data_IF_923164173272
#
_entry.id   IF_923164173272
#
_cell.length_a   1.000
_cell.length_b   1.000
_cell.length_c   1.000
_cell.angle_alpha   90.00
_cell.angle_beta   90.00
_cell.angle_gamma   90.00
#
_symmetry.space_group_name_H-M   'P 1'
#
loop_
_entity.id
_entity.type
_entity.pdbx_description
1 polymer ?
#
# COMPACT_ATOMS: atom_id res chain seq x y z
N UNK A 1 19.01 -11.49 14.37
CA UNK A 1 17.47 -11.06 15.06
C UNK A 1 16.96 -10.67 14.27
N UNK A 2 15.78 -11.07 15.36
CA UNK A 2 14.48 -10.95 14.18
C UNK A 2 13.87 -9.34 14.71
N UNK A 3 13.22 -8.64 13.52
CA UNK A 3 13.13 -7.42 13.21
C UNK A 3 11.93 -7.15 14.33
N UNK A 4 11.99 -6.06 15.31
CA UNK A 4 10.65 -5.41 15.82
C UNK A 4 10.62 -4.14 15.96
N UNK A 5 9.35 -3.26 16.26
CA UNK A 5 9.54 -2.39 16.14
C UNK A 5 9.98 -1.49 17.76
N UNK A 6 9.65 -1.83 18.80
CA UNK A 6 10.77 -1.87 19.95
C UNK A 6 10.41 -2.98 20.83
N UNK A 7 11.73 -2.90 22.09
CA UNK A 7 11.43 -3.69 23.21
C UNK A 7 10.64 -3.46 24.48
N UNK A 8 9.85 -2.04 24.11
CA UNK A 8 9.24 -1.35 25.30
C UNK A 8 7.50 -1.71 24.64
N UNK A 9 6.96 -2.98 25.51
CA UNK A 9 5.43 -2.91 25.50
C UNK A 9 4.23 -2.44 26.18
N UNK A 10 5.04 -1.33 27.10
CA UNK A 10 4.48 -0.55 28.55
C UNK A 10 3.34 0.48 27.34
N UNK A 11 2.09 0.62 27.80
CA UNK A 11 1.82 2.21 26.76
C UNK A 11 2.42 3.34 27.28
N UNK A 12 2.87 3.57 28.23
CA UNK A 12 3.68 4.98 28.72
C UNK A 12 4.69 5.20 28.18
N UNK A 13 5.73 3.97 27.85
CA UNK A 13 6.60 4.12 26.98
C UNK A 13 7.15 4.21 25.47
N UNK A 14 5.83 3.59 25.23
CA UNK A 14 5.29 3.53 23.70
C UNK A 14 4.96 5.13 23.30
N UNK A 15 4.06 5.92 24.58
CA UNK A 15 3.17 6.90 24.24
C UNK A 15 5.04 8.22 24.39
N UNK A 16 5.60 7.86 25.24
CA UNK A 16 7.22 8.17 24.90
C UNK A 16 8.48 8.48 24.24
N UNK A 17 8.28 6.91 23.26
CA UNK A 17 8.87 7.08 22.19
C UNK A 17 8.40 7.50 21.18
N UNK A 18 6.88 7.14 20.50
CA UNK A 18 6.14 7.66 19.11
C UNK A 18 5.17 8.44 19.53
N UNK A 19 5.38 9.76 18.78
CA UNK A 19 4.67 10.40 18.92
C UNK A 19 3.35 9.84 18.41
N UNK A 20 2.83 9.53 16.82
CA UNK A 20 1.81 8.72 16.87
C UNK A 20 1.37 7.48 17.80
N UNK A 21 1.86 7.59 18.73
CA UNK A 21 1.11 6.72 20.24
C UNK A 21 0.22 7.41 21.06
N UNK A 22 1.17 9.05 21.33
CA UNK A 22 0.12 9.93 22.01
C UNK A 22 -0.73 10.38 21.32
N UNK A 23 -0.67 11.23 19.94
CA UNK A 23 -1.98 11.60 19.08
C UNK A 23 -2.93 11.36 19.30
N UNK A 24 -2.79 9.60 19.64
CA UNK A 24 -4.20 8.36 19.69
C UNK A 24 -5.07 9.23 20.96
N UNK A 25 -4.62 9.57 22.17
CA UNK A 25 -4.90 9.90 23.56
C UNK A 25 -5.86 11.32 22.89
N UNK A 26 -7.30 10.87 23.42
CA UNK A 26 -8.59 12.05 23.63
C UNK A 26 -8.73 12.03 22.11
N UNK A 27 -8.48 11.13 20.89
CA UNK A 27 -9.53 11.05 19.84
C UNK A 27 -10.55 10.52 20.09
N UNK A 28 -11.98 10.86 19.94
CA UNK A 28 -13.03 10.15 20.52
C UNK A 28 -13.41 9.36 19.71
N UNK A 29 -14.47 8.15 20.13
CA UNK A 29 -14.78 7.55 19.05
C UNK A 29 -16.79 7.03 19.51
N UNK A 30 -16.83 6.46 18.51
CA UNK A 30 -19.07 6.37 18.53
C UNK A 30 -18.91 5.65 20.05
N UNK A 31 -20.02 6.48 20.96
CA UNK A 31 -20.02 5.77 22.23
C UNK A 31 -21.02 4.38 22.39
N UNK A 32 -21.56 3.97 20.99
CA UNK A 32 -22.59 3.10 20.55
C UNK A 32 -21.41 1.84 20.60
N UNK A 33 -20.29 2.18 19.88
CA UNK A 33 -19.27 1.16 19.26
C UNK A 33 -18.25 0.80 20.08
N UNK A 34 -18.01 2.03 20.43
CA UNK A 34 -16.97 2.08 21.36
C UNK A 34 -16.76 2.24 22.56
N UNK A 35 -17.65 1.80 23.90
CA UNK A 35 -18.12 2.19 25.21
C UNK A 35 -16.96 2.38 26.00
N UNK A 36 -15.60 1.85 25.35
CA UNK A 36 -14.48 2.01 26.11
C UNK A 36 -13.71 3.35 26.05
N UNK A 37 -13.89 4.26 24.88
CA UNK A 37 -13.35 5.74 25.26
C UNK A 37 -12.91 5.87 23.64
N UNK A 38 -11.75 6.33 24.25
CA UNK A 38 -10.80 6.86 23.04
C UNK A 38 -10.46 6.12 22.13
N UNK A 39 -9.15 6.46 21.29
CA UNK A 39 -8.59 5.53 20.15
C UNK A 39 -7.54 4.79 20.69
N UNK A 40 -6.89 5.38 21.61
CA UNK A 40 -5.41 5.11 22.37
C UNK A 40 -5.98 3.77 23.67
N UNK A 41 -7.39 3.85 24.57
CA UNK A 41 -7.87 2.78 25.23
C UNK A 41 -8.30 2.16 24.79
N UNK A 42 -8.89 2.08 23.32
CA UNK A 42 -9.46 1.00 22.61
C UNK A 42 -8.21 -0.06 21.91
N UNK A 43 -7.29 1.05 21.69
CA UNK A 43 -5.60 0.46 20.63
C UNK A 43 -4.59 -0.38 22.24
N UNK A 44 -4.87 -0.15 23.39
CA UNK A 44 -4.59 -1.01 24.21
C UNK A 44 -5.35 -2.32 24.52
N UNK A 45 -6.27 -2.09 24.65
CA UNK A 45 -7.56 -3.28 24.65
C UNK A 45 -7.31 -4.24 22.89
N UNK A 46 -6.94 -4.03 22.05
CA UNK A 46 -6.83 -4.92 20.92
C UNK A 46 -5.68 -5.61 21.11
N UNK A 47 -4.40 -4.87 22.02
CA UNK A 47 -3.09 -5.50 21.99
C UNK A 47 -2.90 -6.42 22.98
N UNK A 48 -3.78 -6.33 24.14
CA UNK A 48 -3.99 -6.87 25.27
C UNK A 48 -4.79 -8.28 24.82
N UNK A 49 -5.73 -8.35 23.96
CA UNK A 49 -6.37 -8.95 23.39
C UNK A 49 -5.77 -10.13 22.33
N UNK A 50 -4.97 -9.25 21.76
CA UNK A 50 -4.41 -9.90 20.56
C UNK A 50 -2.94 -11.10 21.36
N UNK A 51 -2.72 -10.80 22.64
CA UNK A 51 -1.69 -11.39 23.25
C UNK A 51 -2.12 -12.50 23.76
N UNK A 52 -3.09 -12.53 24.17
CA UNK A 52 -4.12 -13.45 24.72
C UNK A 52 -4.28 -14.69 23.91
N UNK A 53 -4.74 -14.11 22.44
CA UNK A 53 -5.19 -15.46 21.63
C UNK A 53 -3.99 -16.15 21.82
N UNK A 54 -4.47 -17.87 21.52
CA UNK A 54 -3.67 -19.06 21.78
C UNK A 54 -2.88 -18.90 20.09
N UNK A 55 -3.60 -18.09 19.03
CA UNK A 55 -3.36 -18.59 18.10
C UNK A 55 -1.95 -17.50 16.95
N UNK A 56 -1.89 -16.35 18.57
CA UNK A 56 -0.82 -15.35 18.11
C UNK A 56 0.42 -16.08 18.84
N UNK A 57 -0.01 -16.46 19.85
CA UNK A 57 0.93 -17.22 20.85
C UNK A 57 1.90 -18.59 20.24
N UNK A 58 1.65 -18.45 19.27
CA UNK A 58 1.89 -19.75 18.12
C UNK A 58 2.78 -19.28 16.93
N UNK A 59 2.25 -18.25 16.82
CA UNK A 59 2.99 -17.68 15.98
C UNK A 59 4.41 -17.68 15.57
N UNK A 60 5.11 -17.72 14.43
CA UNK A 60 6.56 -17.38 14.70
C UNK A 60 6.83 -15.72 14.79
N UNK A 61 7.86 -15.88 15.62
CA UNK A 61 8.25 -14.41 16.56
C UNK A 61 8.07 -13.24 15.50
N UNK A 62 8.90 -13.36 14.27
CA UNK A 62 8.25 -12.58 13.25
C UNK A 62 7.15 -12.28 13.12
N UNK A 63 6.49 -13.00 12.92
CA UNK A 63 4.52 -12.53 12.45
C UNK A 63 3.92 -12.26 13.97
N UNK A 64 4.47 -12.62 14.87
CA UNK A 64 3.85 -11.96 16.26
C UNK A 64 4.14 -10.40 16.06
N UNK A 65 5.59 -10.02 15.61
CA UNK A 65 6.18 -8.53 15.63
C UNK A 65 5.12 -7.99 15.08
N UNK A 66 4.74 -8.24 13.48
CA UNK A 66 4.13 -7.61 12.29
C UNK A 66 2.67 -7.73 12.95
N UNK A 67 2.23 -8.90 13.58
CA UNK A 67 0.99 -8.41 13.70
C UNK A 67 0.58 -7.29 14.91
N UNK A 68 1.71 -7.27 15.93
CA UNK A 68 1.78 -6.69 16.90
C UNK A 68 1.41 -5.44 16.88
N UNK A 69 2.60 -4.61 15.37
CA UNK A 69 2.75 -3.33 15.57
C UNK A 69 1.55 -2.87 14.26
N UNK A 70 0.77 -3.99 13.56
CA UNK A 70 -0.46 -3.53 12.59
C UNK A 70 -1.59 -3.05 13.54
N UNK A 71 -1.52 -3.89 14.93
CA UNK A 71 -2.59 -3.64 16.12
C UNK A 71 -2.30 -2.28 16.75
N UNK A 72 -0.73 -2.04 16.89
CA UNK A 72 -0.69 -1.02 17.42
C UNK A 72 -1.30 0.34 16.44
N UNK A 73 -0.77 0.34 15.39
CA UNK A 73 -1.17 0.95 14.13
C UNK A 73 -2.84 1.14 13.57
N UNK A 74 -3.51 -0.03 13.52
CA UNK A 74 -4.74 -0.28 13.31
C UNK A 74 -5.81 1.21 12.65
N UNK A 75 -5.51 1.80 13.44
CA UNK A 75 -6.46 3.12 14.16
C UNK A 75 -5.86 4.72 13.89
N UNK A 76 -4.58 4.24 13.74
CA UNK A 76 -3.70 5.75 14.17
C UNK A 76 -4.12 7.13 13.12
N UNK A 77 -4.90 6.49 11.90
CA UNK A 77 -5.22 7.62 11.15
C UNK A 77 -6.36 8.33 12.02
N UNK A 78 -7.42 7.56 12.84
CA UNK A 78 -8.40 8.22 13.54
C UNK A 78 -8.10 9.65 13.90
N UNK A 79 -6.86 9.57 14.43
CA UNK A 79 -6.36 11.44 14.79
C UNK A 79 -6.40 12.86 13.71
N UNK A 80 -6.61 12.00 12.54
CA UNK A 80 -6.38 13.06 11.58
C UNK A 80 -7.75 13.37 11.01
N UNK A 81 -8.59 11.97 10.95
CA UNK A 81 -9.63 11.62 9.73
C UNK A 81 -11.44 11.58 11.03
N UNK A 82 -11.25 11.66 11.91
CA UNK A 82 -11.95 11.42 13.32
C UNK A 82 -13.21 12.69 13.16
N UNK A 83 -13.93 12.89 13.17
CA UNK A 83 -15.06 13.80 13.11
C UNK A 83 -16.50 13.81 13.53
N UNK A 84 -17.38 14.77 13.55
CA UNK A 84 -18.56 14.34 14.17
C UNK A 84 -19.59 14.92 13.18
N UNK A 85 -20.74 13.91 12.79
CA UNK A 85 -21.90 14.03 11.52
C UNK A 85 -23.06 13.51 12.62
N UNK A 86 -23.47 14.67 12.66
CA UNK A 86 -25.13 14.09 13.24
C UNK A 86 -25.13 13.43 14.36
N UNK A 87 -24.50 13.99 15.16
CA UNK A 87 -24.06 13.39 16.69
C UNK A 87 -23.84 12.10 17.13
N UNK A 88 -23.09 11.82 15.70
CA UNK A 88 -22.22 10.25 15.84
C UNK A 88 -20.95 10.84 15.45
N UNK A 89 -19.68 10.02 15.65
CA UNK A 89 -18.68 10.08 15.68
C UNK A 89 -17.97 9.19 14.40
N UNK A 90 -17.51 9.29 13.25
CA UNK A 90 -17.07 8.90 12.02
C UNK A 90 -15.87 9.18 12.04
N UNK A 91 -15.07 8.07 11.30
CA UNK A 91 -13.13 8.51 10.79
C UNK A 91 -13.16 7.90 9.31
N UNK A 92 -14.57 8.56 8.35
CA UNK A 92 -14.16 7.83 7.14
C UNK A 92 -12.82 8.23 6.74
N UNK A 93 -12.16 7.24 5.83
CA UNK A 93 -11.37 7.04 5.48
C UNK A 93 -9.85 6.47 5.88
N UNK A 94 -9.76 6.49 7.22
CA UNK A 94 -8.86 6.37 7.86
C UNK A 94 -7.94 5.16 8.25
N UNK A 95 -8.63 4.06 7.65
CA UNK A 95 -7.46 3.18 7.26
C UNK A 95 -6.52 3.02 5.85
N UNK A 96 -7.27 4.11 4.64
CA UNK A 96 -6.22 4.17 3.98
C UNK A 96 -5.57 5.13 3.73
N UNK A 97 -5.80 6.43 4.79
CA UNK A 97 -4.81 7.49 5.50
C UNK A 97 -4.10 6.41 6.44
N UNK A 98 -4.53 5.46 7.15
CA UNK A 98 -3.21 4.67 8.30
C UNK A 98 -2.63 3.88 7.16
N UNK A 99 -2.50 3.51 6.16
CA UNK A 99 -1.82 2.81 5.29
C UNK A 99 -0.63 3.49 5.39
N UNK A 100 -1.07 4.44 4.34
CA UNK A 100 0.08 5.65 4.52
C UNK A 100 1.34 5.81 5.74
N UNK A 101 0.33 5.83 6.64
CA UNK A 101 1.32 6.70 7.51
C UNK A 101 1.63 5.75 8.56
N UNK A 102 1.08 4.09 8.58
CA UNK A 102 2.14 3.20 9.02
C UNK A 102 3.53 3.36 8.08
N UNK A 103 3.34 2.84 6.38
CA UNK A 103 4.50 3.11 6.03
C UNK A 103 5.59 4.17 6.20
N UNK A 104 5.08 5.45 6.00
CA UNK A 104 6.41 6.42 6.64
C UNK A 104 6.57 6.46 7.88
N UNK A 105 6.06 6.28 8.79
CA UNK A 105 6.44 5.93 10.14
C UNK A 105 7.41 4.56 10.22
N UNK A 106 7.22 3.51 9.86
CA UNK A 106 8.27 2.21 9.06
C UNK A 106 8.88 2.56 8.37
N UNK A 107 9.23 3.99 7.61
CA UNK A 107 10.32 3.93 6.54
C UNK A 107 11.43 5.11 7.34
N UNK A 108 10.87 5.95 7.81
CA UNK A 108 11.30 7.20 8.22
C UNK A 108 12.03 7.16 10.10
N UNK A 109 11.15 6.77 10.78
CA UNK A 109 11.59 6.58 12.18
C UNK A 109 11.75 5.47 12.57
N UNK A 110 11.69 4.14 11.91
CA UNK A 110 12.19 3.00 12.35
C UNK A 110 12.58 2.17 10.87
N UNK A 111 13.72 2.01 10.85
CA UNK A 111 14.39 1.46 10.11
C UNK A 111 13.82 -0.22 9.52
N UNK A 112 12.91 -0.60 8.78
CA UNK A 112 11.56 -1.52 8.71
C UNK A 112 12.17 -2.20 7.87
N UNK A 113 12.51 -3.52 7.64
CA UNK A 113 12.97 -4.28 6.64
C UNK A 113 11.39 -3.86 5.72
N UNK A 114 11.73 -3.40 4.04
CA UNK A 114 10.92 -3.59 3.33
C UNK A 114 9.65 -4.44 3.44
N UNK A 115 9.65 -5.79 3.35
CA UNK A 115 8.86 -7.12 3.45
C UNK A 115 7.72 -6.41 4.23
N UNK A 116 8.66 -6.58 5.55
CA UNK A 116 7.72 -6.36 6.73
C UNK A 116 7.12 -5.24 6.92
N UNK A 117 7.59 -3.74 6.60
CA UNK A 117 7.01 -2.50 6.46
C UNK A 117 5.59 -2.77 5.48
N UNK A 118 5.30 -3.32 4.70
CA UNK A 118 4.27 -3.82 3.09
C UNK A 118 3.37 -4.87 4.50
N UNK A 119 4.17 -5.68 4.73
CA UNK A 119 2.69 -6.31 5.23
C UNK A 119 1.86 -5.67 6.65
N UNK A 120 2.47 -4.74 7.53
CA UNK A 120 2.25 -3.92 8.36
C UNK A 120 1.26 -2.77 7.66
N UNK A 121 1.88 -2.45 6.67
CA UNK A 121 1.05 -1.31 5.99
C UNK A 121 -0.30 -1.92 5.51
N UNK A 122 -0.21 -2.84 4.58
CA UNK A 122 -1.42 -3.79 4.29
C UNK A 122 -2.45 -4.61 5.41
N UNK A 123 -2.37 -4.32 6.52
CA UNK A 123 -2.75 -5.39 7.79
C UNK A 123 -3.76 -4.11 8.18
N UNK A 124 -2.75 -2.81 8.20
CA UNK A 124 -3.07 -1.67 8.64
C UNK A 124 -4.54 -0.91 7.71
N UNK A 125 -4.54 -1.01 6.06
CA UNK A 125 -4.73 -1.06 5.32
C UNK A 125 -6.24 -1.42 5.52
N UNK A 126 -6.26 -3.23 5.75
CA UNK A 126 -7.63 -3.91 5.42
C UNK A 126 -7.98 -4.03 6.77
N UNK A 127 -7.67 -3.84 7.92
CA UNK A 127 -7.90 -4.63 9.19
C UNK A 127 -9.52 -4.27 9.44
N UNK A 128 -10.39 -3.62 8.63
CA UNK A 128 -11.36 -4.02 9.07
C UNK A 128 -12.52 -4.25 7.89
N UNK A 129 -11.70 -5.41 6.73
CA UNK A 129 -11.95 -6.12 5.32
C UNK A 129 -12.98 -7.26 6.40
N UNK A 130 -12.40 -7.88 7.35
CA UNK A 130 -13.04 -9.20 7.51
C UNK A 130 -14.81 -8.85 8.34
N UNK A 131 -14.99 -8.07 8.95
CA UNK A 131 -16.40 -7.90 9.60
C UNK A 131 -17.06 -6.84 8.20
N UNK A 132 -16.41 -6.57 7.18
CA UNK A 132 -17.27 -5.87 6.33
C UNK A 132 -17.08 -6.28 4.81
N UNK A 133 -16.60 -7.94 4.44
CA UNK A 133 -16.42 -8.24 3.47
C UNK A 133 -17.92 -8.42 2.65
N UNK A 134 -18.80 -9.03 3.12
CA UNK A 134 -19.78 -9.44 2.75
C UNK A 134 -20.91 -8.21 2.30
N UNK A 135 -21.03 -7.32 2.61
CA UNK A 135 -21.29 -5.92 2.88
C UNK A 135 -21.08 -4.82 1.30
N UNK A 136 -19.69 -5.66 0.83
CA UNK A 136 -19.37 -5.02 -0.81
C UNK A 136 -20.08 -5.63 -1.71
N UNK A 137 -20.41 -4.60 -2.60
CA UNK A 137 -20.55 -5.37 -3.87
C UNK A 137 -19.88 -6.90 -4.74
N UNK A 138 -18.67 -6.63 -4.46
CA UNK A 138 -18.09 -7.86 -5.12
C UNK A 138 -17.39 -8.11 -3.66
N UNK A 139 -17.39 -9.22 -2.79
CA UNK A 139 -16.78 -9.96 -1.63
C UNK A 139 -15.83 -10.86 -2.80
N UNK A 140 -15.62 -10.97 -3.52
CA UNK A 140 -14.61 -12.21 -4.25
C UNK A 140 -13.30 -11.24 -4.47
N UNK A 141 -13.58 -10.22 -5.22
CA UNK A 141 -12.70 -9.15 -5.80
C UNK A 141 -11.72 -8.46 -4.22
N UNK A 142 -12.41 -8.29 -3.72
CA UNK A 142 -12.20 -7.50 -2.35
C UNK A 142 -11.32 -8.48 -1.96
N UNK A 143 -11.78 -10.05 -1.72
CA UNK A 143 -10.91 -10.55 -1.12
C UNK A 143 -9.37 -11.38 -1.76
N UNK A 144 -9.80 -11.40 -3.11
CA UNK A 144 -8.80 -11.42 -3.76
C UNK A 144 -7.76 -10.58 -4.11
N UNK A 145 -8.21 -9.13 -4.03
CA UNK A 145 -6.93 -8.00 -4.06
C UNK A 145 -6.15 -8.09 -2.43
N UNK A 146 -6.94 -8.49 -1.60
CA UNK A 146 -6.11 -8.50 -0.16
C UNK A 146 -5.42 -9.33 -0.46
N UNK A 147 -6.10 -10.41 -0.53
CA UNK A 147 -4.85 -11.86 -0.72
C UNK A 147 -3.51 -11.58 -1.57
N UNK A 148 -3.74 -11.00 -2.33
CA UNK A 148 -1.78 -10.69 -3.14
C UNK A 148 -1.12 -9.57 -2.25
N UNK A 149 -1.42 -9.56 -0.95
CA UNK A 149 -1.13 -7.95 -0.53
C UNK A 149 -1.02 -8.63 1.03
N UNK A 150 -1.90 -9.42 1.91
CA UNK A 150 -1.64 -9.72 3.21
C UNK A 150 -1.82 -11.31 3.26
N UNK A 151 -1.93 -11.89 4.20
CA UNK A 151 -1.96 -13.31 4.46
C UNK A 151 -3.28 -13.07 5.56
N UNK A 152 -4.67 -14.09 5.14
CA UNK A 152 -5.71 -14.20 5.58
C UNK A 152 -5.83 -13.95 6.43
N UNK A 153 -5.31 -14.94 7.19
CA UNK A 153 -5.01 -15.73 8.54
C UNK A 153 -4.75 -14.91 9.82
N UNK A 154 -3.35 -14.06 9.08
CA UNK A 154 -3.28 -12.68 10.00
C UNK A 154 -3.98 -11.45 10.30
N UNK A 155 -4.46 -11.05 9.22
CA UNK A 155 -5.94 -10.41 8.95
C UNK A 155 -6.96 -10.48 9.45
N UNK A 156 -7.30 -11.97 9.85
CA UNK A 156 -8.74 -12.28 10.51
C UNK A 156 -8.02 -12.62 11.71
N UNK A 157 -7.25 -12.79 11.84
CA UNK A 157 -6.74 -12.61 14.13
C UNK A 157 -6.65 -11.44 14.39
N UNK A 158 -5.86 -9.77 13.06
CA UNK A 158 -6.20 -8.44 13.74
C UNK A 158 -7.38 -8.17 14.03
N UNK A 159 -8.75 -8.80 13.29
CA UNK A 159 -10.07 -8.10 12.84
C UNK A 159 -10.61 -8.87 14.44
N UNK A 160 -10.11 -10.21 14.88
CA UNK A 160 -10.24 -10.74 15.68
C UNK A 160 -10.31 -10.15 17.15
N UNK A 161 -8.90 -9.65 17.35
CA UNK A 161 -8.40 -8.67 18.18
C UNK A 161 -8.99 -7.40 18.93
N UNK A 162 -9.67 -7.06 17.74
CA UNK A 162 -10.17 -5.35 17.45
C UNK A 162 -11.59 -5.87 17.73
N UNK A 163 -12.50 -6.90 17.36
CA UNK A 163 -13.56 -7.18 18.22
C UNK A 163 -13.39 -7.22 19.66
N UNK A 164 -13.15 -8.67 19.82
CA UNK A 164 -12.83 -8.84 21.38
C UNK A 164 -12.20 -6.95 22.32
N UNK A 165 -11.27 -6.64 21.65
CA UNK A 165 -11.36 -5.24 22.75
C UNK A 165 -12.17 -4.57 22.31
N UNK A 166 -13.31 -4.33 21.97
CA UNK A 166 -14.15 -3.50 22.00
C UNK A 166 -14.85 -3.59 22.84
N UNK A 167 -15.70 -2.81 23.50
CA UNK A 167 -16.90 -2.41 24.29
C UNK A 167 -18.08 -1.84 23.81
N UNK A 168 -19.00 -3.43 22.99
CA UNK A 168 -20.31 -2.82 22.50
C UNK A 168 -21.23 -4.04 22.75
N UNK A 169 -22.54 -3.93 22.22
CA UNK A 169 -22.96 -4.90 22.64
C UNK A 169 -23.11 -5.88 21.21
N UNK A 170 -23.25 -5.83 20.33
CA UNK A 170 -22.91 -6.08 18.86
C UNK A 170 -21.52 -6.85 19.20
N UNK A 171 -20.95 -7.04 19.31
CA UNK A 171 -19.46 -8.15 20.09
C UNK A 171 -19.80 -9.59 19.40
N UNK A 172 -21.15 -9.93 19.67
CA UNK A 172 -21.36 -11.50 19.27
C UNK A 172 -21.16 -11.41 17.83
N UNK A 173 -21.82 -9.95 17.32
CA UNK A 173 -22.36 -10.09 15.45
C UNK A 173 -20.78 -9.79 14.63
N UNK A 174 -20.52 -9.05 15.29
CA UNK A 174 -18.60 -8.75 14.60
C UNK A 174 -17.65 -9.87 14.90
N UNK A 175 -17.73 -11.07 16.20
CA UNK A 175 -16.78 -12.08 15.77
C UNK A 175 -18.16 -12.95 14.88
N UNK A 176 -18.95 -13.35 15.16
CA UNK A 176 -19.76 -14.24 13.84
C UNK A 176 -19.41 -13.76 11.90
N UNK A 177 -19.48 -12.72 12.10
CA UNK A 177 -18.74 -12.02 10.70
C UNK A 177 -17.38 -12.26 10.42
N UNK A 178 -16.70 -12.46 11.57
CA UNK A 178 -15.19 -12.62 11.38
C UNK A 178 -15.01 -14.06 11.18
N UNK A 179 -15.67 -15.20 11.70
CA UNK A 179 -16.12 -16.85 11.29
C UNK A 179 -16.57 -16.47 9.63
N UNK A 180 -17.50 -15.94 9.30
CA UNK A 180 -17.91 -16.19 8.12
C UNK A 180 -16.72 -15.40 7.45
N UNK A 181 -15.75 -14.49 7.52
CA UNK A 181 -15.03 -14.10 6.77
C UNK A 181 -13.79 -15.40 6.50
N UNK A 182 -13.79 -15.96 7.58
CA UNK A 182 -13.00 -17.27 7.45
C UNK A 182 -13.06 -18.36 6.96
N UNK A 183 -14.09 -18.77 6.81
CA UNK A 183 -14.75 -19.38 5.89
C UNK A 183 -14.64 -19.31 4.53
N UNK A 184 -15.26 -17.72 3.89
CA UNK A 184 -15.08 -17.64 2.81
C UNK A 184 -13.62 -17.60 2.60
N UNK A 185 -12.83 -16.95 2.75
CA UNK A 185 -11.09 -17.24 2.72
C UNK A 185 -11.05 -18.43 1.91
N UNK A 186 -11.15 -19.35 3.29
CA UNK A 186 -11.23 -20.99 2.80
C UNK A 186 -11.82 -21.75 1.80
N UNK A 187 -13.02 -20.88 1.36
CA UNK A 187 -13.68 -21.74 0.12
C UNK A 187 -12.65 -21.24 -0.71
N UNK A 188 -12.69 -19.66 -1.14
CA UNK A 188 -11.75 -18.91 -1.71
C UNK A 188 -10.20 -19.58 -2.27
N UNK A 189 -9.72 -20.67 -1.45
CA UNK A 189 -8.48 -21.24 -1.02
C UNK A 189 -7.33 -19.69 -0.77
N UNK A 190 -7.80 -19.04 0.00
CA UNK A 190 -7.12 -17.69 -0.08
C UNK A 190 -6.59 -17.50 1.45
N UNK A 191 -6.57 -18.11 2.52
CA UNK A 191 -6.39 -18.39 4.20
C UNK A 191 -4.70 -18.41 3.93
N UNK A 192 -4.19 -18.87 3.50
CA UNK A 192 -2.54 -19.21 3.76
C UNK A 192 -1.88 -18.98 2.66
N UNK A 193 -2.79 -18.56 1.29
CA UNK A 193 -1.99 -18.08 0.24
C UNK A 193 -2.65 -17.23 -0.88
N UNK A 194 -1.72 -16.38 -1.28
CA UNK A 194 -2.84 -15.60 -2.37
C UNK A 194 -3.30 -16.20 -3.31
N UNK A 195 -4.70 -15.36 -4.08
CA UNK A 195 -5.29 -15.97 -4.97
C UNK A 195 -4.45 -16.16 -5.89
N UNK A 196 -4.55 -17.68 -6.77
CA UNK A 196 -4.05 -17.92 -7.96
C UNK A 196 -5.11 -17.29 -9.30
N UNK A 197 -4.01 -16.90 -9.98
CA UNK A 197 -4.83 -16.68 -11.41
C UNK A 197 -3.98 -17.08 -12.30
N UNK A 198 -5.11 -17.68 -13.93
CA UNK A 198 -4.57 -18.58 -15.09
C UNK A 198 -2.70 -17.90 -15.32
N UNK A 199 -3.10 -16.62 -15.16
CA UNK A 199 -1.78 -15.83 -15.82
C UNK A 199 -1.85 -14.17 -15.03
N UNK A 200 -0.26 -13.86 -15.28
CA UNK A 200 -0.57 -12.65 -15.04
C UNK A 200 -1.16 -11.70 -15.77
N UNK A 201 -1.68 -12.11 -17.17
CA UNK A 201 -2.77 -10.92 -17.85
C UNK A 201 -4.05 -11.35 -17.78
N UNK A 202 -4.17 -12.02 -17.15
CA UNK A 202 -5.41 -12.91 -16.49
C UNK A 202 -6.01 -12.55 -15.47
N UNK A 203 -4.76 -12.08 -14.01
CA UNK A 203 -4.72 -11.07 -12.87
C UNK A 203 -5.08 -9.75 -13.42
N UNK A 204 -4.86 -9.18 -14.56
CA UNK A 204 -4.79 -7.91 -15.50
C UNK A 204 -6.31 -7.49 -15.36
N UNK A 205 -6.49 -8.72 -16.31
CA UNK A 205 -7.77 -8.30 -17.17
C UNK A 205 -9.09 -8.59 -15.52
N UNK A 206 -9.06 -9.37 -14.81
CA UNK A 206 -9.85 -9.62 -14.06
C UNK A 206 -10.03 -8.29 -13.28
N UNK A 207 -9.23 -7.68 -12.31
CA UNK A 207 -8.96 -6.41 -11.52
C UNK A 207 -9.09 -5.23 -12.75
N UNK A 208 -9.68 -5.24 -14.26
CA UNK A 208 -9.75 -4.14 -14.85
C UNK A 208 -10.78 -3.95 -15.89
N UNK A 209 -11.74 -5.52 -15.69
CA UNK A 209 -12.80 -5.57 -16.68
C UNK A 209 -14.01 -6.19 -15.07
N UNK A 210 -15.57 -6.01 -15.76
CA UNK A 210 -16.61 -5.77 -14.42
C UNK A 210 -16.89 -7.38 -14.37
N UNK A 211 -16.72 -8.27 -15.71
CA UNK A 211 -17.11 -9.43 -15.31
C UNK A 211 -16.02 -10.31 -15.79
N UNK A 212 -14.63 -10.83 -15.21
CA UNK A 212 -13.82 -11.61 -15.35
C UNK A 212 -13.69 -12.69 -14.50
N UNK A 213 -13.36 -13.69 -14.90
CA UNK A 213 -13.05 -14.93 -14.04
C UNK A 213 -11.55 -15.18 -12.99
N UNK A 214 -10.81 -15.47 -12.41
CA UNK A 214 -9.57 -15.98 -11.95
C UNK A 214 -9.14 -16.97 -13.26
N UNK A 215 -9.28 -18.05 -13.33
CA UNK A 215 -8.82 -19.02 -14.60
C UNK A 215 -9.04 -18.36 -16.14
N UNK A 216 -9.95 -16.96 -16.33
CA UNK A 216 -9.77 -16.95 -17.89
C UNK A 216 -7.91 -16.30 -18.07
N UNK A 217 -7.73 -17.27 -19.52
CA UNK A 217 -6.70 -17.02 -19.72
C UNK A 217 -6.82 -15.84 -21.01
N UNK A 218 -6.24 -14.53 -21.08
CA UNK A 218 -6.46 -13.98 -22.24
C UNK A 218 -5.63 -14.32 -23.20
N UNK A 219 -5.97 -13.94 -24.43
CA UNK A 219 -5.00 -14.41 -25.77
C UNK A 219 -3.65 -13.58 -25.59
N UNK A 220 -2.37 -14.08 -26.34
CA UNK A 220 -1.40 -13.40 -26.17
C UNK A 220 -1.07 -12.02 -27.33
N UNK A 221 -1.59 -11.19 -27.20
CA UNK A 221 -1.89 -9.64 -28.00
C UNK A 221 -0.26 -9.49 -28.26
N UNK A 222 0.02 -9.67 -29.46
CA UNK A 222 1.12 -8.57 -29.99
C UNK A 222 0.95 -6.66 -29.77
N UNK A 223 1.47 -6.52 -28.72
CA UNK A 223 1.66 -5.22 -28.19
C UNK A 223 3.30 -4.80 -27.45
N UNK A 224 3.43 -3.57 -27.58
CA UNK A 224 4.53 -3.27 -26.81
C UNK A 224 4.64 -3.70 -25.58
N UNK A 225 5.84 -3.94 -24.72
CA UNK A 225 5.71 -3.68 -23.23
C UNK A 225 6.25 -2.42 -22.99
N UNK A 226 5.63 -1.86 -21.71
CA UNK A 226 5.70 -0.50 -20.99
C UNK A 226 6.06 -0.94 -20.07
N UNK A 227 7.40 -0.39 -19.51
CA UNK A 227 8.12 -0.68 -18.11
C UNK A 227 7.74 1.16 -17.15
N UNK A 228 6.98 1.29 -16.57
CA UNK A 228 6.47 2.09 -15.74
C UNK A 228 7.28 2.30 -14.55
N UNK A 229 8.40 3.47 -14.48
CA UNK A 229 8.94 3.25 -13.02
C UNK A 229 8.07 4.18 -11.98
N UNK A 230 8.45 3.85 -10.79
CA UNK A 230 7.45 4.12 -9.68
C UNK A 230 8.50 3.99 -8.77
N UNK A 231 8.66 5.35 -7.83
CA UNK A 231 9.39 5.78 -7.13
C UNK A 231 10.15 7.36 -6.29
N UNK A 232 10.53 7.67 -5.56
CA UNK A 232 10.50 9.07 -5.07
C UNK A 232 11.59 9.42 -6.12
N UNK A 233 11.72 11.01 -6.43
CA UNK A 233 13.31 11.83 -6.96
C UNK A 233 14.51 11.47 -5.76
N UNK A 234 15.29 10.99 -6.69
CA UNK A 234 16.85 10.36 -5.89
C UNK A 234 16.56 8.90 -5.46
N UNK A 235 15.36 8.16 -5.66
CA UNK A 235 15.79 6.63 -5.40
C UNK A 235 16.47 5.83 -6.73
N UNK A 236 17.02 6.55 -7.38
CA UNK A 236 18.25 5.62 -8.27
C UNK A 236 16.72 5.36 -9.53
N UNK A 237 16.23 5.94 -10.01
CA UNK A 237 15.32 5.15 -11.27
C UNK A 237 16.63 5.59 -12.61
N UNK A 238 17.02 6.58 -12.36
CA UNK A 238 17.94 7.34 -13.75
C UNK A 238 19.40 5.83 -13.99
N UNK A 239 19.94 5.70 -12.60
CA UNK A 239 20.58 4.90 -12.56
C UNK A 239 20.34 3.35 -12.94
N UNK A 240 19.06 3.01 -12.44
CA UNK A 240 18.10 1.94 -12.53
C UNK A 240 18.05 1.47 -14.08
N UNK A 241 17.66 2.95 -14.90
CA UNK A 241 17.65 2.81 -16.66
C UNK A 241 19.02 2.51 -17.50
N UNK A 242 20.37 3.02 -16.83
CA UNK A 242 20.87 2.96 -17.68
C UNK A 242 21.96 1.49 -17.08
N UNK A 243 21.69 0.71 -15.89
CA UNK A 243 22.06 -0.33 -15.69
C UNK A 243 21.46 -1.17 -16.82
N UNK A 244 19.80 -1.38 -16.41
CA UNK A 244 19.37 -2.44 -16.77
C UNK A 244 18.74 -2.16 -18.34
N UNK A 245 18.41 -1.18 -18.96
CA UNK A 245 17.80 -0.75 -19.94
C UNK A 245 18.77 0.56 -20.84
N UNK A 246 19.74 0.03 -21.01
CA UNK A 246 20.41 1.53 -22.01
C UNK A 246 19.86 1.71 -23.04
N UNK A 247 19.07 0.40 -23.89
CA UNK A 247 19.17 1.17 -25.54
C UNK A 247 17.47 0.82 -25.07
N UNK A 248 16.59 0.68 -24.50
CA UNK A 248 15.12 1.44 -24.33
C UNK A 248 14.82 2.71 -24.64
N UNK A 249 14.02 2.94 -25.47
CA UNK A 249 13.69 4.58 -25.36
C UNK A 249 12.53 4.53 -24.24
N UNK A 250 12.88 5.90 -23.73
CA UNK A 250 12.20 6.32 -22.57
C UNK A 250 11.52 7.93 -22.79
N UNK A 251 9.84 7.81 -22.18
CA UNK A 251 9.71 9.21 -21.91
C UNK A 251 9.62 9.80 -20.78
N UNK A 252 10.47 10.88 -19.90
CA UNK A 252 10.79 10.86 -19.08
C UNK A 252 9.99 12.28 -18.90
N UNK A 253 9.20 13.20 -17.72
CA UNK A 253 8.65 14.23 -17.55
C UNK A 253 9.77 15.25 -17.23
N UNK A 254 10.36 14.92 -16.12
CA UNK A 254 11.65 15.71 -15.66
C UNK A 254 12.77 16.33 -17.12
N UNK A 255 12.70 15.39 -18.43
CA UNK A 255 13.34 15.30 -19.16
C UNK A 255 12.72 16.65 -20.71
N UNK A 256 11.50 16.61 -20.70
CA UNK A 256 10.36 17.52 -21.37
C UNK A 256 10.51 18.86 -20.52
N UNK A 257 10.34 19.07 -19.12
CA UNK A 257 10.49 20.08 -17.93
C UNK A 257 11.71 20.48 -18.88
N UNK A 258 13.16 20.49 -18.88
CA UNK A 258 14.49 20.62 -18.82
C UNK A 258 14.27 21.14 -20.38
N UNK A 259 14.07 20.60 -21.53
CA UNK A 259 14.03 20.75 -22.44
C UNK A 259 13.07 22.39 -23.14
N UNK A 260 12.21 22.27 -22.59
CA UNK A 260 11.39 23.73 -22.29
C UNK A 260 11.48 24.50 -21.38
N UNK A 261 12.22 24.47 -20.77
CA UNK A 261 12.67 25.21 -19.43
C UNK A 261 11.53 25.96 -18.26
N UNK A 262 10.98 24.45 -18.13
CA UNK A 262 9.69 24.74 -17.48
C UNK A 262 9.76 24.03 -16.03
N UNK A 263 9.38 25.38 -15.12
CA UNK A 263 10.05 25.07 -13.84
C UNK A 263 9.37 23.73 -13.00
N UNK A 264 9.47 22.94 -12.25
CA UNK A 264 8.97 21.79 -12.00
C UNK A 264 7.78 22.41 -10.24
N UNK A 265 7.81 23.75 -10.12
CA UNK A 265 6.75 24.20 -9.08
C UNK A 265 5.72 24.99 -10.53
N UNK A 266 5.77 25.23 -11.39
CA UNK A 266 4.75 26.07 -12.00
C UNK A 266 3.64 24.67 -12.29
N UNK A 267 2.23 25.28 -11.94
CA UNK A 267 1.63 24.38 -11.89
C UNK A 267 0.35 24.61 -13.11
N UNK A 268 0.81 25.92 -13.78
CA UNK A 268 -0.35 26.00 -15.31
C UNK A 268 0.53 25.10 -16.25
N UNK A 269 1.94 25.04 -15.88
CA UNK A 269 2.73 24.46 -16.99
C UNK A 269 2.73 22.67 -16.74
N UNK A 270 2.13 22.08 -15.66
CA UNK A 270 2.05 20.62 -15.37
C UNK A 270 1.04 19.83 -16.52
N UNK A 271 -0.27 20.30 -16.82
CA UNK A 271 -0.98 20.20 -17.86
C UNK A 271 -0.41 19.85 -19.11
N UNK A 272 0.39 20.52 -19.74
CA UNK A 272 0.92 20.51 -20.85
C UNK A 272 2.29 19.70 -21.02
N UNK A 273 3.20 19.52 -19.96
CA UNK A 273 3.97 18.60 -19.61
C UNK A 273 3.70 17.03 -19.66
N UNK A 274 2.80 16.70 -19.12
CA UNK A 274 1.76 15.40 -18.78
C UNK A 274 1.11 15.08 -20.16
N UNK A 275 0.53 16.37 -21.10
CA UNK A 275 0.17 16.05 -22.22
C UNK A 275 1.34 15.67 -23.61
N UNK A 276 2.49 16.77 -23.60
CA UNK A 276 3.24 16.40 -24.24
C UNK A 276 4.08 14.70 -23.96
N UNK A 277 4.36 14.17 -22.76
CA UNK A 277 4.75 12.98 -22.45
C UNK A 277 3.57 11.96 -22.95
N UNK A 278 2.64 12.37 -22.81
CA UNK A 278 1.16 11.35 -23.22
C UNK A 278 2.02 10.89 -25.20
N UNK A 279 1.84 12.20 -25.58
CA UNK A 279 1.93 12.22 -27.22
C UNK A 279 2.97 11.18 -27.64
N UNK A 280 4.46 11.58 -26.68
CA UNK A 280 5.31 10.84 -27.52
C UNK A 280 5.19 9.30 -26.66
N UNK A 281 4.26 8.94 -26.16
CA UNK A 281 3.92 7.54 -25.61
C UNK A 281 3.10 7.25 -26.38
N UNK A 282 2.08 7.57 -27.22
CA UNK A 282 1.64 7.03 -28.05
C UNK A 282 2.25 7.15 -29.55
N UNK A 283 3.31 7.59 -29.47
CA UNK A 283 4.15 7.23 -30.88
C UNK A 283 5.04 5.83 -30.92
N UNK A 284 5.47 5.69 -29.81
CA UNK A 284 5.56 4.64 -29.33
C UNK A 284 4.75 3.00 -29.37
N UNK A 285 3.82 3.24 -28.40
CA UNK A 285 2.31 2.44 -28.66
C UNK A 285 2.00 2.01 -29.78
N UNK A 286 1.45 3.06 -30.64
CA UNK A 286 1.40 2.95 -32.35
C UNK A 286 2.42 2.21 -32.78
N UNK A 287 3.52 2.05 -32.62
CA UNK A 287 4.36 1.53 -33.74
C UNK A 287 4.13 0.40 -32.87
N UNK A 288 3.83 -0.46 -31.62
CA UNK A 288 3.95 -1.45 -30.63
C UNK A 288 5.60 -1.52 -30.41
N UNK A 289 6.12 -0.65 -29.85
CA UNK A 289 7.22 -0.48 -29.54
C UNK A 289 7.67 -0.34 -28.14
N UNK A 290 8.64 -0.83 -27.66
CA UNK A 290 8.50 -1.07 -26.13
C UNK A 290 9.50 0.43 -25.45
N UNK A 291 9.20 0.81 -24.45
CA UNK A 291 9.51 1.93 -23.98
C UNK A 291 9.60 2.04 -22.47
N UNK A 292 10.11 3.07 -21.72
CA UNK A 292 10.35 3.13 -20.83
C UNK A 292 9.56 4.56 -20.00
N UNK A 293 8.57 4.43 -19.42
CA UNK A 293 8.01 5.70 -18.93
C UNK A 293 8.77 5.80 -17.21
N UNK A 294 9.25 7.22 -17.64
CA UNK A 294 10.60 7.54 -16.29
C UNK A 294 9.22 8.72 -15.73
N UNK A 295 8.70 8.79 -14.76
CA UNK A 295 8.08 9.75 -13.99
C UNK A 295 8.05 8.81 -12.21
N UNK A 296 7.84 10.47 -11.28
CA UNK A 296 7.95 9.28 -10.06
C UNK A 296 6.89 8.54 -9.34
N UNK A 297 5.53 8.89 -10.67
CA UNK A 297 4.40 7.45 -9.97
C UNK A 297 3.54 7.47 -8.82
N UNK A 298 3.61 8.53 -8.44
CA UNK A 298 3.54 8.26 -6.78
C UNK A 298 2.05 7.83 -6.04
N UNK A 299 1.38 7.97 -6.77
CA UNK A 299 -0.36 7.73 -6.18
C UNK A 299 -0.87 6.23 -7.24
N UNK A 300 -1.90 5.61 -7.30
CA UNK A 300 -2.42 4.82 -8.14
C UNK A 300 -3.36 5.37 -8.92
N UNK A 301 -4.09 6.45 -8.71
CA UNK A 301 -4.88 7.13 -9.61
C UNK A 301 -3.78 7.35 -10.81
N UNK A 302 -2.58 8.27 -10.78
CA UNK A 302 -1.87 8.64 -11.59
C UNK A 302 -1.08 7.04 -11.82
N UNK A 303 -1.01 6.58 -12.01
CA UNK A 303 -0.78 5.12 -12.72
C UNK A 303 -1.72 4.57 -13.22
N UNK A 304 -3.11 4.70 -12.94
CA UNK A 304 -4.54 4.17 -13.31
C UNK A 304 -4.27 4.86 -14.82
N UNK A 305 -4.07 5.88 -14.35
CA UNK A 305 -4.60 7.15 -15.76
C UNK A 305 -3.41 6.43 -16.88
N UNK A 306 -2.59 6.03 -16.51
CA UNK A 306 -1.45 5.81 -17.62
C UNK A 306 -0.83 4.04 -17.76
N UNK A 307 -1.82 3.31 -16.74
CA UNK A 307 -1.89 2.00 -17.38
C UNK A 307 -2.78 1.61 -18.16
N UNK A 308 -3.91 2.61 -17.84
CA UNK A 308 -5.46 2.56 -18.99
C UNK A 308 -4.92 3.32 -20.42
N UNK A 309 -4.18 4.36 -20.23
CA UNK A 309 -3.78 4.10 -21.98
C UNK A 309 -3.32 3.66 -22.44
N UNK A 310 -2.37 2.80 -22.09
CA UNK A 310 -1.11 1.43 -22.52
C UNK A 310 -2.08 0.34 -22.97
N UNK A 311 -2.86 0.01 -21.69
CA UNK A 311 -4.09 -1.29 -22.13
C UNK A 311 -4.67 -0.82 -23.16
N UNK A 312 -5.00 -0.22 -23.74
CA UNK A 312 -5.72 0.60 -24.82
C UNK A 312 -5.35 0.24 -26.18
N UNK A 313 -3.89 0.22 -26.28
CA UNK A 313 -3.03 -0.20 -26.98
C UNK A 313 -2.30 -1.05 -27.21
N UNK A 314 -3.12 -2.29 -26.08
CA UNK A 314 -2.65 -3.62 -25.83
C UNK A 314 -1.20 -3.83 -25.72
N UNK A 315 -0.87 -3.02 -25.01
CA UNK A 315 0.45 -2.57 -24.47
C UNK A 315 0.52 -3.83 -22.82
N UNK A 316 1.59 -4.22 -22.94
CA UNK A 316 2.07 -5.10 -21.68
C UNK A 316 2.75 -4.05 -20.31
N UNK A 317 2.20 -3.64 -19.49
CA UNK A 317 2.40 -2.85 -18.59
C UNK A 317 3.18 -3.91 -17.08
N UNK A 318 4.43 -3.24 -17.11
CA UNK A 318 5.47 -3.80 -15.94
C UNK A 318 5.58 -2.20 -15.26
N UNK A 319 5.04 -2.64 -13.34
CA UNK A 319 5.70 -1.33 -12.99
C UNK A 319 6.94 -1.92 -12.14
N UNK A 320 7.62 -0.94 -12.07
CA UNK A 320 9.09 -1.23 -11.19
C UNK A 320 9.11 -0.19 -9.96
N UNK A 321 8.77 -0.60 -8.92
CA UNK A 321 9.18 0.14 -7.89
C UNK A 321 10.52 0.23 -7.02
N UNK A 322 11.38 1.44 -7.36
CA UNK A 322 12.28 1.59 -6.22
C UNK A 322 12.62 2.48 -5.50
N UNK A 323 13.07 1.86 -4.24
CA UNK A 323 13.47 2.31 -2.64
C UNK A 323 14.74 1.99 -2.62
N UNK A 324 15.55 3.02 -1.53
CA UNK A 324 16.89 3.22 -0.93
C UNK A 324 16.22 3.57 0.44
N UNK A 325 17.10 3.08 1.76
CA UNK A 325 16.75 3.37 3.19
C UNK A 325 16.62 4.94 3.15
N UNK A 326 16.07 5.53 4.18
CA UNK A 326 15.15 6.77 4.37
C UNK A 326 16.87 7.61 4.59
N UNK A 327 17.83 7.06 5.10
CA UNK A 327 19.04 7.73 5.34
C UNK A 327 19.78 8.62 4.08
N UNK A 328 19.98 6.77 3.57
CA UNK A 328 20.41 6.86 2.02
C UNK A 328 20.15 7.58 0.82
N UNK A 329 18.53 7.72 0.99
CA UNK A 329 17.47 8.04 -0.08
C UNK A 329 17.56 10.47 0.23
N UNK A 330 17.98 10.33 1.59
CA UNK A 330 18.02 12.13 2.07
C UNK A 330 19.62 12.36 1.15
N UNK A 331 20.15 11.30 2.01
CA UNK A 331 21.73 11.88 1.07
C UNK A 331 22.08 11.78 -0.33
N UNK A 332 21.05 11.06 -1.09
CA UNK A 332 21.49 10.60 -2.30
C UNK A 332 20.92 12.16 -3.22
N UNK A 333 19.89 12.41 -2.34
CA UNK A 333 18.78 13.89 -2.90
C UNK A 333 19.69 15.06 -2.76
N UNK A 334 20.82 15.59 -1.95
CA UNK A 334 21.42 16.22 -1.30
C UNK A 334 22.39 16.62 -1.80
N UNK A 335 23.04 15.51 -2.65
CA UNK A 335 24.16 15.13 -4.38
C UNK A 335 24.03 15.28 -5.27
N UNK A 336 22.25 15.39 -5.42
CA UNK A 336 22.00 15.44 -7.07
C UNK A 336 22.01 17.02 -7.52
N UNK A 337 22.76 17.36 -8.72
CA UNK A 337 22.61 18.37 -9.35
C UNK A 337 21.46 19.08 -9.47
N UNK A 338 20.49 18.74 -9.46
CA UNK A 338 19.08 19.53 -9.10
C UNK A 338 18.21 18.34 -7.83
N UNK A 339 18.83 18.65 -6.74
CA UNK A 339 17.95 18.70 -5.45
C UNK A 339 16.88 18.97 -5.53
N UNK A 340 15.71 18.02 -4.90
CA UNK A 340 14.66 19.10 -4.53
C UNK A 340 14.43 19.31 -3.45
N UNK A 341 13.79 20.65 -2.92
CA UNK A 341 13.92 20.83 -1.14
C UNK A 341 13.31 19.96 -0.19
N UNK A 342 13.56 20.02 0.62
CA UNK A 342 13.38 18.64 2.13
C UNK A 342 11.99 18.67 2.20
N UNK A 343 11.03 20.04 2.54
CA UNK A 343 9.47 19.85 2.85
C UNK A 343 8.72 19.09 1.02
N UNK A 344 9.42 19.74 0.05
CA UNK A 344 8.91 19.21 -1.02
C UNK A 344 9.08 17.63 -0.96
N UNK A 345 10.18 16.82 -0.69
CA UNK A 345 10.40 15.43 -0.27
C UNK A 345 9.56 14.93 0.52
N UNK A 346 9.42 15.30 1.68
CA UNK A 346 8.29 15.08 2.80
C UNK A 346 7.43 15.09 1.96
N UNK A 347 6.78 16.01 1.61
CA UNK A 347 5.02 15.77 1.05
C UNK A 347 5.00 15.06 0.03
N UNK A 348 6.32 14.56 -1.05
CA UNK A 348 5.98 13.38 -1.75
C UNK A 348 5.99 12.31 -1.43
N UNK A 349 6.84 11.95 -0.34
CA UNK A 349 6.87 10.42 0.62
C UNK A 349 5.51 10.45 1.46
N UNK A 350 4.75 11.73 2.23
CA UNK A 350 3.49 11.78 2.43
C UNK A 350 2.07 10.97 1.46
N UNK A 351 2.56 11.24 0.20
CA UNK A 351 1.35 10.70 -0.91
C UNK A 351 2.24 9.41 -1.77
N UNK A 352 3.07 8.75 -1.32
CA UNK A 352 3.41 7.42 -2.00
C UNK A 352 2.62 6.57 -1.74
N UNK A 353 1.95 5.94 -2.75
CA UNK A 353 1.32 4.51 -2.51
C UNK A 353 2.37 3.62 -3.38
N UNK A 354 2.42 2.58 -2.90
CA UNK A 354 3.27 1.79 -3.50
C UNK A 354 2.65 1.07 -4.43
N UNK A 355 2.98 0.97 -5.68
CA UNK A 355 2.12 -0.39 -6.69
C UNK A 355 1.87 -1.55 -5.85
N UNK A 356 0.58 -2.09 -6.18
CA UNK A 356 0.30 -3.27 -5.96
C UNK A 356 -0.28 -4.45 -7.17
N UNK A 357 -0.11 -5.94 -6.49
CA UNK A 357 0.00 -6.82 -7.98
C UNK A 357 -1.36 -6.38 -8.90
N UNK A 358 -2.38 -6.10 -8.39
CA UNK A 358 -3.76 -5.97 -9.03
C UNK A 358 -3.71 -4.73 -9.87
N UNK A 359 -2.87 -3.74 -9.61
CA UNK A 359 -2.75 -2.72 -11.05
C UNK A 359 -2.44 -3.12 -12.24
N UNK A 360 -1.58 -3.96 -12.44
CA UNK A 360 -0.45 -4.18 -13.46
C UNK A 360 -0.50 -5.56 -13.82
N UNK A 361 -0.10 -5.91 -15.42
CA UNK A 361 0.29 -7.05 -15.42
C UNK A 361 1.34 -8.08 -14.66
N UNK A 362 2.12 -7.00 -14.50
CA UNK A 362 3.54 -7.21 -13.69
C UNK A 362 4.13 -6.03 -12.59
N UNK A 363 4.20 -6.36 -11.96
CA UNK A 363 4.63 -5.31 -10.43
C UNK A 363 6.34 -6.17 -10.02
N UNK A 364 7.15 -5.73 -9.48
CA UNK A 364 8.27 -5.92 -9.53
C UNK A 364 8.97 -4.81 -8.52
N UNK A 365 9.94 -5.01 -7.23
CA UNK A 365 10.42 -4.66 -5.92
C UNK A 365 11.69 -3.94 -6.24
N UNK A 366 12.23 -3.09 -6.94
CA UNK A 366 13.68 -3.49 -6.73
C UNK A 366 14.25 -2.20 -5.63
N UNK A 367 14.64 -2.51 -4.19
CA UNK A 367 15.07 -2.96 -3.29
C UNK A 367 16.66 -2.86 -2.93
N UNK A 368 17.11 -1.41 -2.84
CA UNK A 368 18.36 -1.51 -2.22
C UNK A 368 19.24 -2.04 -3.11
N UNK A 369 19.55 -1.94 -4.58
CA UNK A 369 19.70 -2.41 -5.45
C UNK A 369 19.74 -3.76 -5.75
N UNK A 370 18.58 -4.64 -5.64
CA UNK A 370 18.17 -5.96 -6.32
C UNK A 370 16.59 -6.01 -5.75
N UNK A 371 16.51 -7.23 -7.14
CA UNK A 371 14.74 -7.41 -7.03
C UNK A 371 14.24 -8.49 -5.68
N UNK A 372 13.08 -7.86 -4.98
CA UNK A 372 13.05 -8.73 -3.86
C UNK A 372 11.16 -9.22 -4.00
N UNK A 373 10.92 -9.71 -3.23
CA UNK A 373 9.49 -10.71 -3.39
C UNK A 373 8.88 -9.98 -1.83
N UNK A 374 7.98 -9.76 -1.84
CA UNK A 374 7.43 -9.09 -0.65
C UNK A 374 5.92 -9.64 -0.48
N UNK A 375 5.22 -9.43 -1.36
CA UNK A 375 3.54 -10.43 -0.73
C UNK A 375 3.96 -11.89 -1.41
N UNK A 376 3.62 -12.63 -0.15
CA UNK A 376 3.39 -14.26 -0.16
C UNK A 376 3.76 -14.73 -1.03
N UNK A 377 4.41 -16.09 -0.80
CA UNK A 377 4.91 -17.39 -1.34
C UNK A 377 3.68 -18.41 -1.51
#
# INVERSE_FOLDING_TARGET
>A
MSWQLTKQREWSQLADQFEFVRDMHGVPQDALHHAEGDVAIHTKMVLAALEDLPEYQQLPEAQQQIVWTAALLHDVEKRSTTREEEGRIRSPGHAKKGELSARNILFREVETPFAIREQIAALVRFHGLPLWLMDKPNPERALYAASLRVEMSLLCMLAKADAIGRECEDKADLLARIELFELFCREHHCWDKPKEFASLAGRFHYFHTQRGTPDYQPFDDDGSEVIMLCGLPGMGKDHFIQQHYPQTPMVCLDEIRRVHKISPADKNAQGWVAQQAKEQAKVYLRRKQDFIWNATSLSASLRESMISLFARYQAKVHLIYLEVPYKQWQQQNRQRKYAVPENVMERMAGKLEIPTPDEAHQVSYYINGGFVNVFVK
#
